data_IF_210091039561
#
_entry.id   IF_210091039561
#
_cell.length_a   1.000
_cell.length_b   1.000
_cell.length_c   1.000
_cell.angle_alpha   90.00
_cell.angle_beta   90.00
_cell.angle_gamma   90.00
#
_symmetry.space_group_name_H-M   'P 1'
#
loop_
_entity.id
_entity.type
_entity.pdbx_description
1 polymer ?
#
# COMPACT_ATOMS: atom_id res chain seq x y z
N UNK A 1 40.22 9.70 4.41
CA UNK A 1 39.35 8.39 5.10
C UNK A 1 37.92 8.89 5.16
N UNK A 2 37.07 8.12 4.96
CA UNK A 2 35.48 8.91 5.37
C UNK A 2 35.25 8.90 6.57
N UNK A 3 35.31 9.83 7.50
CA UNK A 3 34.80 9.96 8.67
C UNK A 3 33.86 8.58 9.28
N UNK A 4 34.51 8.57 10.46
CA UNK A 4 33.80 6.81 11.77
C UNK A 4 32.57 7.63 11.66
N UNK A 5 31.86 9.39 11.61
CA UNK A 5 30.78 9.74 11.73
C UNK A 5 29.76 8.74 10.32
N UNK A 6 29.82 8.86 9.74
CA UNK A 6 28.96 8.83 8.27
C UNK A 6 28.79 7.38 8.50
N UNK A 7 29.68 6.70 8.71
CA UNK A 7 29.20 5.22 8.96
C UNK A 7 28.30 4.69 10.22
N UNK A 8 28.63 5.89 11.07
CA UNK A 8 27.50 6.04 12.73
C UNK A 8 25.83 6.00 12.01
N UNK A 9 25.91 7.37 11.52
CA UNK A 9 24.50 7.75 10.62
C UNK A 9 23.92 6.98 10.05
N UNK A 10 24.66 6.20 8.76
CA UNK A 10 23.85 5.09 8.00
C UNK A 10 23.46 4.09 8.77
N UNK A 11 24.60 3.21 9.59
CA UNK A 11 24.00 2.14 10.32
C UNK A 11 22.77 2.50 11.28
N UNK A 12 23.03 4.03 11.92
CA UNK A 12 21.67 3.73 12.84
C UNK A 12 20.47 4.20 11.94
N UNK A 13 20.44 4.92 10.86
CA UNK A 13 19.07 5.07 10.01
C UNK A 13 18.89 3.39 9.76
N UNK A 14 19.62 2.56 8.53
CA UNK A 14 19.39 1.38 8.72
C UNK A 14 18.11 0.48 9.96
N UNK A 15 19.16 0.71 11.27
CA UNK A 15 18.41 0.13 12.31
C UNK A 15 17.22 0.75 12.67
N UNK A 16 17.14 2.01 12.96
CA UNK A 16 15.97 2.75 13.09
C UNK A 16 15.05 1.51 11.74
N UNK A 17 15.21 1.38 10.48
CA UNK A 17 14.12 1.40 9.58
C UNK A 17 13.90 -0.29 9.59
N UNK A 18 14.60 -0.90 10.41
CA UNK A 18 14.73 -1.99 10.28
C UNK A 18 13.71 -2.55 11.88
N UNK A 19 13.74 -1.62 12.40
CA UNK A 19 12.69 -2.09 13.57
C UNK A 19 11.55 -1.25 13.44
N UNK A 20 11.93 0.17 13.31
CA UNK A 20 10.31 0.75 13.37
C UNK A 20 9.21 0.64 11.86
N UNK A 21 9.91 0.31 10.77
CA UNK A 21 9.16 -0.31 10.05
C UNK A 21 8.57 -1.65 10.07
N UNK A 22 8.58 -2.62 10.82
CA UNK A 22 8.17 -4.06 11.08
C UNK A 22 7.21 -3.71 11.73
N UNK A 23 7.15 -2.86 13.06
CA UNK A 23 6.13 -2.48 14.18
C UNK A 23 4.87 -1.72 12.89
N UNK A 24 5.28 -0.81 12.13
CA UNK A 24 4.20 0.32 11.60
C UNK A 24 3.49 -0.77 10.86
N UNK A 25 4.22 -1.96 9.47
CA UNK A 25 3.55 -3.06 9.30
C UNK A 25 2.59 -3.87 9.67
N UNK A 26 3.29 -4.79 11.09
CA UNK A 26 2.34 -5.28 12.11
C UNK A 26 1.22 -4.56 12.56
N UNK A 27 1.38 -3.27 12.81
CA UNK A 27 -0.08 -2.57 13.07
C UNK A 27 -0.55 -2.05 11.80
N UNK A 28 -0.46 -2.00 10.55
CA UNK A 28 -1.04 -1.93 9.36
C UNK A 28 -1.82 -3.53 8.94
N UNK A 29 -0.98 -4.42 9.43
CA UNK A 29 -1.82 -5.67 8.90
C UNK A 29 -3.14 -6.11 10.25
N UNK A 30 -2.76 -6.22 11.39
CA UNK A 30 -3.33 -6.59 12.53
C UNK A 30 -4.38 -5.85 13.41
N UNK A 31 -4.05 -4.72 13.52
CA UNK A 31 -5.14 -3.56 13.81
C UNK A 31 -6.43 -3.63 13.05
N UNK A 32 -7.94 -4.12 13.13
CA UNK A 32 -8.91 -4.22 13.01
C UNK A 32 -9.79 -3.19 12.48
N UNK A 33 -9.28 -2.16 13.30
CA UNK A 33 -9.92 -1.29 12.86
C UNK A 33 -9.24 -0.16 12.18
N UNK A 34 -8.38 -0.86 11.24
CA UNK A 34 -7.75 -0.01 9.65
C UNK A 34 -7.81 -0.92 8.44
N UNK A 35 -9.03 -0.48 8.28
CA UNK A 35 -9.67 -0.59 6.96
C UNK A 35 -8.46 -0.45 5.99
N UNK A 36 -7.73 -1.27 5.51
CA UNK A 36 -6.31 -0.58 4.64
C UNK A 36 -5.79 -1.61 3.67
N UNK A 37 -5.63 -1.40 2.55
CA UNK A 37 -5.00 -2.42 1.59
C UNK A 37 -3.66 -2.32 1.68
N UNK A 38 -3.72 -3.86 1.29
CA UNK A 38 -2.05 -4.42 1.81
C UNK A 38 -0.85 -3.76 1.43
N UNK A 39 -0.95 -3.12 0.21
CA UNK A 39 0.04 -2.18 -0.62
C UNK A 39 0.66 -1.55 0.26
N UNK A 40 0.17 -0.69 1.34
CA UNK A 40 0.82 -0.34 2.43
C UNK A 40 2.17 -0.85 3.37
N UNK A 41 1.86 -2.21 3.73
CA UNK A 41 2.16 -2.75 4.86
C UNK A 41 3.55 -3.91 4.54
N UNK A 42 2.84 -3.62 2.91
CA UNK A 42 3.78 -4.38 1.75
C UNK A 42 5.25 -3.62 1.85
N UNK A 43 4.98 -2.45 1.31
CA UNK A 43 5.92 -1.34 0.82
C UNK A 43 6.90 -1.14 2.36
N UNK A 44 6.31 -0.82 3.92
CA UNK A 44 7.12 -1.11 4.50
C UNK A 44 7.71 -2.50 5.32
N UNK A 45 7.33 -3.95 4.58
CA UNK A 45 8.41 -4.71 4.98
C UNK A 45 9.39 -4.79 3.80
N UNK A 46 8.99 -4.06 2.74
CA UNK A 46 10.30 -3.95 1.67
C UNK A 46 11.40 -3.19 2.26
N UNK A 47 11.05 -2.41 2.59
CA UNK A 47 11.91 -1.07 3.26
C UNK A 47 12.60 -1.93 4.34
N UNK A 48 11.87 -2.86 5.22
CA UNK A 48 12.77 -3.89 6.19
C UNK A 48 13.88 -4.44 5.73
N UNK A 49 13.82 -5.16 4.67
CA UNK A 49 14.08 -6.18 4.01
C UNK A 49 15.45 -5.40 3.37
N UNK A 50 15.17 -3.92 3.19
CA UNK A 50 16.22 -3.48 2.24
C UNK A 50 17.38 -3.12 3.77
N UNK A 51 16.86 -2.34 4.74
CA UNK A 51 17.35 -2.20 5.85
C UNK A 51 18.42 -3.50 7.15
N UNK A 52 17.89 -4.82 6.46
CA UNK A 52 18.30 -6.08 6.73
C UNK A 52 19.30 -5.88 6.08
N UNK A 53 19.44 -6.12 4.55
CA UNK A 53 20.23 -6.24 3.51
C UNK A 53 21.51 -5.16 3.79
N UNK A 54 21.06 -4.17 4.06
CA UNK A 54 21.66 -3.14 4.34
C UNK A 54 22.72 -3.23 5.75
N UNK A 55 22.13 -3.67 6.73
CA UNK A 55 22.90 -3.93 7.75
C UNK A 55 23.56 -5.23 8.22
N UNK A 56 23.63 -6.11 6.62
CA UNK A 56 24.53 -7.57 6.98
C UNK A 56 25.50 -7.74 7.77
N UNK A 57 26.79 -6.63 7.09
CA UNK A 57 28.24 -6.13 7.44
C UNK A 57 27.98 -6.27 9.27
N UNK A 58 27.01 -5.20 9.78
CA UNK A 58 27.01 -4.81 11.53
C UNK A 58 26.58 -6.38 11.89
N UNK A 59 25.41 -6.59 11.72
CA UNK A 59 25.25 -7.92 11.94
C UNK A 59 25.98 -9.43 12.25
N UNK A 60 26.69 -9.73 11.33
CA UNK A 60 27.60 -10.38 11.07
C UNK A 60 28.58 -10.10 12.16
N UNK A 61 28.92 -8.94 12.69
CA UNK A 61 30.25 -8.26 13.29
C UNK A 61 31.58 -7.95 12.46
N UNK A 62 31.02 -8.33 11.26
CA UNK A 62 32.07 -8.20 10.31
C UNK A 62 32.60 -6.50 9.66
N UNK A 63 32.12 -5.44 10.08
CA UNK A 63 32.06 -4.30 10.19
C UNK A 63 33.53 -3.69 9.92
N UNK A 64 34.31 -4.24 11.18
CA UNK A 64 35.49 -3.17 11.81
C UNK A 64 36.17 -5.01 11.95
N UNK A 65 37.46 -5.52 10.91
CA UNK A 65 37.91 -7.10 11.18
C UNK A 65 38.41 -7.39 9.56
N UNK A 66 39.01 -8.63 9.42
CA UNK A 66 39.73 -8.99 8.26
C UNK A 66 38.57 -9.01 7.26
N UNK A 67 38.59 -9.56 5.92
CA UNK A 67 37.88 -8.97 4.55
C UNK A 67 36.72 -10.10 5.22
N UNK A 68 35.37 -10.03 4.68
CA UNK A 68 34.50 -10.62 5.15
C UNK A 68 34.73 -11.84 3.81
N UNK A 69 33.96 -13.44 4.32
CA UNK A 69 34.15 -14.30 3.35
C UNK A 69 33.34 -13.83 2.24
N UNK A 70 33.52 -13.98 1.59
CA UNK A 70 33.92 -14.03 -0.56
C UNK A 70 32.32 -14.02 -0.46
N UNK A 71 31.80 -15.69 -0.13
CA UNK A 71 30.33 -15.72 -0.32
C UNK A 71 29.42 -14.65 0.41
N UNK A 72 29.40 -14.01 1.51
CA UNK A 72 28.43 -13.22 2.03
C UNK A 72 29.17 -11.81 1.06
N UNK A 73 29.86 -11.23 0.88
CA UNK A 73 30.34 -10.16 0.38
C UNK A 73 29.69 -9.99 -0.63
N UNK A 74 29.64 -11.07 -2.18
CA UNK A 74 29.07 -11.34 -3.10
C UNK A 74 27.38 -11.18 -2.77
N UNK A 75 26.98 -11.88 -2.05
CA UNK A 75 25.53 -12.02 -1.92
C UNK A 75 24.99 -10.80 -1.23
N UNK A 76 25.44 -10.10 -0.37
CA UNK A 76 24.97 -8.68 0.30
C UNK A 76 25.61 -7.81 -0.96
N UNK A 77 26.00 -7.94 -1.67
CA UNK A 77 26.43 -6.82 -3.28
C UNK A 77 25.17 -7.14 -4.01
N UNK A 78 25.00 -8.25 -4.51
CA UNK A 78 24.00 -8.72 -5.50
C UNK A 78 22.74 -8.18 -5.46
N UNK A 79 22.43 -8.65 -3.70
CA UNK A 79 20.93 -7.97 -3.31
C UNK A 79 20.74 -6.56 -3.39
N UNK A 80 21.99 -5.54 -2.77
CA UNK A 80 22.02 -4.03 -2.80
C UNK A 80 22.14 -3.41 -4.16
N UNK A 81 22.49 -4.71 -5.25
CA UNK A 81 21.88 -4.13 -6.46
C UNK A 81 20.60 -4.36 -7.15
N UNK A 82 19.73 -5.27 -6.43
CA UNK A 82 18.77 -5.59 -7.24
C UNK A 82 17.44 -4.60 -6.06
N UNK A 83 18.36 -3.90 -4.82
CA UNK A 83 16.96 -3.32 -4.01
C UNK A 83 16.52 -2.16 -4.90
N UNK A 84 17.17 -1.13 -5.65
CA UNK A 84 16.40 -0.14 -6.23
C UNK A 84 15.25 -0.26 -6.91
N UNK A 85 15.61 -1.45 -7.75
CA UNK A 85 14.57 -1.60 -9.00
C UNK A 85 13.20 -2.38 -7.62
N UNK A 86 13.50 -3.26 -7.06
CA UNK A 86 12.63 -3.65 -5.98
C UNK A 86 11.83 -2.40 -5.32
N UNK A 87 12.44 -1.60 -4.30
CA UNK A 87 11.85 -0.57 -3.76
C UNK A 87 10.58 0.64 -4.82
N UNK A 88 11.45 0.45 -6.16
CA UNK A 88 10.80 1.56 -6.76
C UNK A 88 9.27 0.76 -7.21
N UNK A 89 9.16 -0.53 -8.06
CA UNK A 89 8.56 -1.50 -8.14
C UNK A 89 7.35 -1.15 -6.53
N UNK A 90 7.67 -1.34 -5.10
CA UNK A 90 6.86 -1.28 -4.03
C UNK A 90 6.43 0.44 -4.16
N UNK A 91 6.89 1.15 -4.62
CA UNK A 91 6.65 2.56 -4.54
C UNK A 91 5.19 2.60 -5.65
N UNK A 92 6.03 1.95 -6.66
CA UNK A 92 4.43 2.36 -7.91
C UNK A 92 3.44 1.10 -7.47
N UNK A 93 3.53 0.52 -6.92
CA UNK A 93 2.31 -0.65 -6.34
C UNK A 93 1.49 0.47 -5.39
N UNK A 94 1.92 1.20 -4.34
CA UNK A 94 1.04 2.24 -3.46
C UNK A 94 0.86 3.32 -4.24
N UNK A 95 1.47 3.83 -5.57
CA UNK A 95 1.07 4.77 -5.98
C UNK A 95 0.19 4.78 -6.99
N UNK A 96 0.34 3.47 -7.90
CA UNK A 96 -1.25 2.47 -8.52
C UNK A 96 -2.76 2.39 -7.87
N UNK A 97 -2.54 2.15 -6.25
CA UNK A 97 -3.50 1.77 -5.47
C UNK A 97 -3.93 3.36 -5.52
N UNK A 98 -3.52 4.08 -4.71
CA UNK A 98 -4.14 5.69 -4.65
C UNK A 98 -4.43 6.27 -6.02
N UNK A 99 -3.97 6.27 -7.28
CA UNK A 99 -4.47 6.79 -8.57
C UNK A 99 -5.75 5.95 -8.94
N UNK A 100 -6.25 4.20 -8.61
CA UNK A 100 -7.00 3.79 -9.09
C UNK A 100 -8.30 4.21 -8.12
N UNK A 101 -8.31 4.50 -6.88
CA UNK A 101 -8.99 4.62 -5.83
C UNK A 101 -9.70 6.36 -6.33
N UNK A 102 -8.83 7.19 -6.75
CA UNK A 102 -8.79 8.34 -7.27
C UNK A 102 -9.77 8.78 -8.30
N UNK A 103 -9.66 7.37 -9.36
CA UNK A 103 -9.71 7.51 -10.75
C UNK A 103 -11.41 7.22 -10.48
N UNK A 104 -11.40 6.21 -10.16
CA UNK A 104 -12.38 5.21 -10.07
C UNK A 104 -14.11 6.07 -9.45
N UNK A 105 -13.49 6.92 -8.56
CA UNK A 105 -14.64 7.99 -7.65
C UNK A 105 -15.16 9.01 -9.00
N UNK A 106 -14.10 9.19 -9.63
CA UNK A 106 -14.31 10.26 -10.67
C UNK A 106 -15.40 9.70 -11.80
N UNK A 107 -15.20 8.37 -11.87
CA UNK A 107 -15.69 8.00 -13.32
C UNK A 107 -17.26 7.45 -12.94
N UNK A 108 -17.22 6.39 -11.96
CA UNK A 108 -19.14 5.82 -11.47
C UNK A 108 -19.27 6.22 -10.34
N UNK A 109 -18.92 7.12 -9.25
CA UNK A 109 -19.24 6.89 -8.07
C UNK A 109 -19.46 5.58 -7.48
N UNK A 110 -19.06 4.84 -7.70
CA UNK A 110 -18.47 3.42 -7.40
C UNK A 110 -17.21 3.11 -6.67
N UNK A 111 -16.45 2.63 -5.90
CA UNK A 111 -14.93 1.97 -6.01
C UNK A 111 -15.13 0.72 -7.30
N UNK A 112 -14.14 1.10 -8.10
CA UNK A 112 -13.50 -0.35 -8.86
C UNK A 112 -13.25 -1.36 -8.54
N UNK A 113 -14.29 -2.43 -8.74
CA UNK A 113 -13.69 -3.69 -8.01
C UNK A 113 -12.56 -4.36 -8.75
N UNK A 114 -11.45 -4.53 -8.05
CA UNK A 114 -10.11 -4.62 -8.44
C UNK A 114 -9.89 -6.38 -8.47
N UNK A 115 -10.04 -6.59 -9.88
CA UNK A 115 -9.33 -8.23 -9.54
C UNK A 115 -8.37 -8.68 -8.72
N UNK A 116 -8.38 -9.91 -7.99
CA UNK A 116 -7.68 -10.22 -6.98
C UNK A 116 -5.86 -10.64 -7.47
N UNK A 117 -5.70 -10.95 -8.68
CA UNK A 117 -4.49 -11.02 -9.69
C UNK A 117 -3.41 -9.74 -9.47
N UNK A 118 -4.48 -8.98 -10.05
CA UNK A 118 -3.78 -7.49 -9.82
C UNK A 118 -3.15 -6.96 -8.32
N UNK A 119 -4.17 -7.59 -7.50
CA UNK A 119 -3.51 -6.81 -5.61
C UNK A 119 -2.62 -8.39 -5.80
N UNK A 120 -2.29 -9.70 -6.37
CA UNK A 120 -1.05 -10.31 -5.84
C UNK A 120 -0.05 -9.69 -6.76
N UNK A 121 -0.20 -9.14 -7.61
CA UNK A 121 1.11 -8.73 -8.55
C UNK A 121 1.62 -7.21 -7.97
N UNK A 122 0.70 -6.52 -7.36
CA UNK A 122 0.58 -5.35 -6.69
C UNK A 122 1.71 -5.79 -5.62
N UNK A 123 1.74 -6.77 -4.83
CA UNK A 123 1.87 -7.33 -3.51
C UNK A 123 3.22 -8.15 -3.89
N UNK A 124 3.18 -8.95 -4.65
CA UNK A 124 4.41 -9.68 -4.79
C UNK A 124 5.12 -9.65 -5.79
N UNK A 125 4.97 -8.44 -7.00
CA UNK A 125 5.82 -7.66 -7.83
C UNK A 125 7.26 -7.39 -7.36
N UNK A 126 7.17 -6.53 -5.98
CA UNK A 126 8.34 -6.00 -5.51
C UNK A 126 9.33 -6.86 -5.11
N UNK A 127 8.97 -8.09 -4.46
CA UNK A 127 10.37 -9.31 -4.38
C UNK A 127 10.38 -9.77 -5.33
N UNK A 128 9.69 -10.17 -6.42
CA UNK A 128 9.97 -10.86 -7.43
C UNK A 128 10.73 -10.29 -8.22
N UNK A 129 10.27 -8.94 -8.34
CA UNK A 129 11.96 -7.92 -9.25
C UNK A 129 13.25 -8.32 -8.65
N UNK A 130 12.76 -7.48 -6.99
CA UNK A 130 14.35 -7.89 -6.42
C UNK A 130 15.21 -9.18 -6.31
N UNK A 131 13.90 -9.70 -5.75
CA UNK A 131 14.95 -11.69 -5.70
C UNK A 131 15.56 -12.07 -7.15
N UNK A 132 14.79 -11.64 -8.41
CA UNK A 132 15.23 -12.24 -9.81
C UNK A 132 16.43 -11.23 -10.08
N UNK A 133 16.41 -10.17 -10.09
CA UNK A 133 17.83 -9.17 -10.37
C UNK A 133 19.06 -9.33 -9.40
N UNK A 134 18.62 -10.01 -8.04
CA UNK A 134 19.88 -9.99 -7.00
C UNK A 134 20.12 -11.32 -7.79
N UNK A 135 19.44 -12.63 -8.26
CA UNK A 135 20.05 -13.48 -8.34
C UNK A 135 20.74 -13.91 -9.75
N UNK A 136 20.19 -12.80 -10.80
CA UNK A 136 20.77 -12.55 -12.03
C UNK A 136 22.10 -11.63 -12.15
N UNK A 137 22.62 -11.11 -10.69
CA UNK A 137 23.30 -10.31 -10.80
C UNK A 137 24.15 -11.21 -9.86
N UNK A 138 24.21 -12.40 -8.80
CA UNK A 138 24.62 -12.76 -8.04
C UNK A 138 25.75 -13.95 -9.29
N UNK A 139 24.88 -14.22 -10.63
CA UNK A 139 25.60 -15.15 -11.22
C UNK A 139 26.36 -14.32 -12.49
N UNK A 140 25.98 -13.23 -12.70
CA UNK A 140 26.92 -12.36 -13.65
C UNK A 140 28.50 -12.31 -12.37
N UNK A 141 28.45 -12.25 -11.10
CA UNK A 141 29.07 -11.59 -10.44
C UNK A 141 30.18 -12.43 -9.83
N UNK A 142 29.91 -13.83 -10.33
CA UNK A 142 30.59 -15.05 -10.24
C UNK A 142 32.28 -14.68 -10.73
N UNK A 143 32.16 -14.29 -11.67
CA UNK A 143 33.76 -13.87 -12.76
C UNK A 143 34.44 -12.60 -11.89
N UNK A 144 33.28 -11.49 -11.38
CA UNK A 144 33.61 -10.41 -10.41
C UNK A 144 34.34 -10.42 -9.55
N UNK A 145 35.69 -9.56 -9.46
CA UNK A 145 36.21 -9.13 -7.61
C UNK A 145 34.89 -7.81 -7.18
N UNK A 146 34.59 -8.82 -6.20
CA UNK A 146 33.66 -7.87 -5.10
C UNK A 146 34.37 -7.37 -3.71
N UNK A 147 34.79 -6.22 -4.11
CA UNK A 147 35.55 -5.17 -3.02
C UNK A 147 34.84 -4.51 -1.98
N UNK A 148 35.32 -4.73 -0.32
CA UNK A 148 34.44 -3.77 0.61
C UNK A 148 34.34 -2.75 0.37
N UNK A 149 33.45 -2.23 0.23
CA UNK A 149 33.02 -0.36 0.02
C UNK A 149 32.99 -0.01 2.13
N UNK A 150 32.88 1.00 2.06
CA UNK A 150 32.45 1.95 3.54
C UNK A 150 31.46 1.25 4.71
N UNK A 151 29.90 0.81 3.72
CA UNK A 151 29.19 0.65 4.22
C UNK A 151 28.25 -0.81 3.69
N UNK A 152 28.54 -1.19 2.80
CA UNK A 152 28.43 -2.83 2.32
C UNK A 152 29.10 -3.02 1.55
N UNK A 153 29.24 -4.60 0.80
CA UNK A 153 29.82 -5.02 -0.38
C UNK A 153 29.83 -4.43 -1.77
N UNK A 154 30.53 -4.09 -2.59
CA UNK A 154 30.46 -3.66 -3.76
C UNK A 154 31.21 -4.55 -5.01
N UNK A 155 30.28 -4.29 -6.02
CA UNK A 155 30.87 -5.13 -7.12
C UNK A 155 31.98 -4.44 -8.01
N UNK A 156 33.21 -4.71 -8.55
CA UNK A 156 33.79 -3.86 -9.27
C UNK A 156 33.51 -3.48 -10.41
N UNK A 157 32.26 -4.14 -11.18
CA UNK A 157 31.87 -4.13 -12.53
C UNK A 157 30.23 -3.02 -12.31
N UNK A 158 30.94 -1.71 -13.04
CA UNK A 158 30.32 -0.50 -12.93
C UNK A 158 29.07 -1.03 -13.96
N UNK A 159 28.63 -1.67 -15.00
CA UNK A 159 27.78 -1.57 -15.49
C UNK A 159 26.89 -2.65 -15.43
N UNK A 160 27.01 -3.40 -13.62
CA UNK A 160 25.58 -4.18 -13.24
C UNK A 160 25.54 -2.42 -11.95
N UNK A 161 25.91 -1.71 -11.85
CA UNK A 161 25.47 -0.50 -11.02
C UNK A 161 24.62 0.28 -12.01
N UNK A 162 25.07 0.84 -13.55
CA UNK A 162 24.25 1.35 -14.40
C UNK A 162 23.40 0.72 -14.71
N UNK A 163 23.01 -0.89 -14.84
CA UNK A 163 21.78 -1.20 -15.42
C UNK A 163 20.55 -1.51 -14.08
N UNK A 164 21.34 -1.53 -12.95
CA UNK A 164 20.41 -1.38 -11.86
C UNK A 164 19.59 0.04 -11.63
N UNK A 165 20.82 0.97 -11.75
CA UNK A 165 19.51 2.75 -11.63
C UNK A 165 18.93 2.83 -12.38
N UNK A 166 19.61 2.17 -13.77
CA UNK A 166 18.52 2.78 -15.01
C UNK A 166 17.37 1.65 -15.16
N UNK A 167 17.05 0.75 -14.64
CA UNK A 167 16.17 -0.37 -14.36
C UNK A 167 14.83 0.70 -13.18
N UNK A 168 15.69 1.29 -11.95
CA UNK A 168 14.76 1.67 -10.55
C UNK A 168 14.35 2.97 -11.22
N UNK A 169 15.23 4.07 -12.19
CA UNK A 169 15.09 4.86 -12.55
C UNK A 169 13.94 4.86 -13.62
N UNK A 170 13.35 3.53 -14.15
CA UNK A 170 12.05 3.40 -15.42
C UNK A 170 10.91 3.43 -14.13
N UNK A 171 10.71 2.22 -13.25
CA UNK A 171 9.86 2.52 -12.37
C UNK A 171 9.35 4.01 -11.68
N UNK A 172 10.36 4.69 -10.83
CA UNK A 172 10.42 5.98 -10.20
C UNK A 172 9.80 6.70 -11.48
N UNK A 173 9.91 7.00 -12.70
CA UNK A 173 9.95 8.13 -13.44
C UNK A 173 8.43 7.75 -13.98
N UNK A 174 8.18 6.22 -13.82
CA UNK A 174 6.43 5.89 -13.62
C UNK A 174 6.21 6.03 -12.91
N UNK A 175 6.24 6.05 -11.24
CA UNK A 175 5.76 6.63 -10.14
C UNK A 175 5.06 8.39 -9.84
N UNK A 176 6.51 9.27 -10.83
CA UNK A 176 6.32 10.31 -10.98
C UNK A 176 5.28 10.96 -11.71
N UNK A 177 5.03 10.38 -12.80
CA UNK A 177 4.15 10.20 -13.76
C UNK A 177 2.87 10.20 -12.89
N UNK A 178 2.46 9.23 -12.82
CA UNK A 178 1.03 8.96 -12.20
C UNK A 178 0.95 9.69 -10.44
N UNK A 179 1.58 10.07 -10.00
CA UNK A 179 1.95 11.29 -8.96
C UNK A 179 1.29 12.11 -8.82
N UNK A 180 2.12 13.07 -10.24
CA UNK A 180 1.79 14.44 -11.20
C UNK A 180 0.14 14.50 -11.29
N UNK A 181 -0.25 12.84 -11.66
CA UNK A 181 -1.62 12.65 -12.62
C UNK A 181 -2.62 13.04 -11.03
N UNK A 182 -2.20 12.08 -10.10
CA UNK A 182 -2.97 11.83 -8.67
C UNK A 182 -3.10 13.80 -8.13
N UNK A 183 -2.43 14.28 -7.86
CA UNK A 183 -1.67 15.32 -7.59
C UNK A 183 -3.13 16.90 -8.34
N UNK A 184 -3.13 16.37 -9.75
CA UNK A 184 -3.62 16.93 -11.13
C UNK A 184 -5.30 16.55 -10.53
N UNK A 185 -5.73 15.39 -10.10
CA UNK A 185 -7.15 14.95 -10.25
C UNK A 185 -7.24 15.71 -8.91
N UNK A 186 -6.83 15.60 -7.93
CA UNK A 186 -7.34 15.85 -6.39
C UNK A 186 -6.73 17.72 -6.60
N UNK A 187 -6.68 18.43 -7.44
CA UNK A 187 -6.53 19.88 -7.47
C UNK A 187 -7.75 20.43 -8.70
N UNK A 188 -7.62 19.61 -9.31
CA UNK A 188 -9.45 19.68 -10.15
C UNK A 188 -10.39 19.96 -9.14
N UNK A 189 -10.44 18.92 -8.54
CA UNK A 189 -11.42 18.04 -7.40
C UNK A 189 -11.48 19.89 -6.66
N UNK A 190 -10.33 19.57 -6.01
CA UNK A 190 -10.16 20.92 -4.72
C UNK A 190 -10.87 22.19 -5.21
N UNK A 191 -10.19 22.48 -6.67
CA UNK A 191 -11.01 24.07 -7.10
C UNK A 191 -12.66 24.25 -7.63
N UNK A 192 -12.77 22.39 -7.96
CA UNK A 192 -13.95 22.42 -8.03
C UNK A 192 -15.14 22.46 -6.90
N UNK A 193 -14.54 22.24 -5.86
CA UNK A 193 -15.10 22.26 -4.51
C UNK A 193 -15.32 23.85 -4.09
N UNK A 194 -14.21 24.10 -4.29
CA UNK A 194 -14.28 25.95 -3.84
C UNK A 194 -15.09 26.58 -4.46
N UNK A 195 -15.76 26.27 -5.49
CA UNK A 195 -16.46 26.95 -6.52
C UNK A 195 -17.94 26.91 -6.15
N UNK A 196 -18.37 25.42 -5.57
CA UNK A 196 -19.48 24.87 -5.14
C UNK A 196 -19.94 24.76 -4.00
N UNK A 197 -18.80 25.88 -2.81
CA UNK A 197 -19.64 25.88 -1.76
C UNK A 197 -18.85 24.30 -0.86
N UNK A 198 -18.78 24.95 0.77
CA UNK A 198 -18.20 23.88 1.21
C UNK A 198 -19.46 22.98 1.93
N UNK A 199 -20.39 23.08 1.72
CA UNK A 199 -21.82 22.22 2.24
C UNK A 199 -21.95 20.57 1.65
N UNK A 200 -21.35 20.39 0.62
CA UNK A 200 -22.01 19.33 -0.36
C UNK A 200 -20.64 18.53 -0.51
N UNK A 201 -19.29 19.12 -0.60
CA UNK A 201 -18.16 17.89 -0.95
C UNK A 201 -17.14 18.33 0.41
N UNK A 202 -17.60 16.48 0.63
CA UNK A 202 -17.24 16.80 2.02
C UNK A 202 -15.49 16.44 2.67
N UNK A 203 -15.33 17.37 3.14
CA UNK A 203 -13.55 17.22 3.73
C UNK A 203 -12.87 16.29 3.02
N UNK A 204 -12.08 16.72 2.07
CA UNK A 204 -11.02 15.91 1.72
C UNK A 204 -10.03 16.13 2.72
N UNK A 205 -9.58 15.04 3.57
CA UNK A 205 -8.72 15.31 4.79
C UNK A 205 -7.68 16.14 4.02
N UNK A 206 -6.94 17.28 4.54
CA UNK A 206 -5.44 17.82 4.70
C UNK A 206 -4.39 17.05 4.72
N UNK A 207 -4.36 16.17 5.79
CA UNK A 207 -3.24 14.95 6.51
C UNK A 207 -3.35 14.44 4.88
N UNK A 208 -3.94 13.50 4.29
CA UNK A 208 -3.65 13.03 2.59
C UNK A 208 -2.89 13.28 1.91
N UNK A 209 -3.38 14.83 1.61
CA UNK A 209 -2.76 15.60 0.53
C UNK A 209 -1.08 16.07 1.26
N UNK A 210 -0.82 16.21 2.20
CA UNK A 210 0.14 16.38 2.72
C UNK A 210 1.18 15.24 2.75
N UNK A 211 0.53 13.47 2.60
CA UNK A 211 1.49 12.52 2.74
C UNK A 211 1.81 12.61 1.46
N UNK A 212 0.77 12.63 0.57
CA UNK A 212 0.81 12.51 -1.04
C UNK A 212 2.52 13.45 -1.59
N UNK A 213 2.85 14.41 -1.26
CA UNK A 213 3.74 15.68 -1.25
C UNK A 213 4.88 15.60 -0.80
N UNK A 214 4.77 14.47 0.31
CA UNK A 214 5.78 14.34 0.80
C UNK A 214 6.73 13.41 0.40
N UNK A 215 5.82 12.10 0.00
CA UNK A 215 5.70 11.14 -0.99
C UNK A 215 6.72 11.24 -2.26
N UNK A 216 6.10 12.17 -2.62
CA UNK A 216 6.50 12.28 -4.43
C UNK A 216 7.50 13.01 -3.58
N UNK A 217 8.46 14.24 -2.90
CA UNK A 217 9.39 14.56 -2.93
C UNK A 217 10.53 13.32 -3.10
N UNK A 218 10.55 12.40 -1.70
CA UNK A 218 10.82 11.62 -1.63
C UNK A 218 11.38 10.57 -2.85
N UNK A 219 10.25 10.41 -3.55
CA UNK A 219 10.63 9.75 -4.98
C UNK A 219 11.22 10.53 -5.81
N UNK A 220 10.78 11.65 -5.48
CA UNK A 220 12.04 12.51 -6.75
C UNK A 220 13.25 12.76 -6.50
N UNK A 221 13.61 12.69 -5.28
CA UNK A 221 14.97 12.98 -5.08
C UNK A 221 15.59 11.18 -5.19
N UNK A 222 14.84 10.18 -4.75
CA UNK A 222 14.96 8.96 -5.40
C UNK A 222 16.02 8.81 -6.47
N UNK A 223 14.97 9.74 -7.56
CA UNK A 223 14.66 9.46 -9.33
C UNK A 223 16.16 10.01 -9.38
N UNK A 224 16.74 11.63 -8.42
CA UNK A 224 17.53 12.38 -8.81
C UNK A 224 18.67 11.81 -8.32
N UNK A 225 19.01 10.73 -7.54
CA UNK A 225 19.94 9.50 -7.24
C UNK A 225 20.11 8.76 -7.79
N UNK A 226 19.49 7.81 -8.66
CA UNK A 226 19.34 7.25 -9.87
C UNK A 226 20.30 7.74 -10.93
N UNK A 227 20.18 8.80 -11.06
CA UNK A 227 20.43 9.73 -12.19
C UNK A 227 22.18 9.82 -11.88
N UNK A 228 22.33 10.36 -10.42
CA UNK A 228 23.36 11.03 -9.79
C UNK A 228 24.50 9.60 -9.43
N UNK A 229 24.18 8.46 -9.66
CA UNK A 229 24.57 7.13 -9.35
C UNK A 229 25.44 6.82 -10.87
N UNK A 230 24.99 7.25 -12.19
CA UNK A 230 25.15 6.74 -13.56
C UNK A 230 25.99 7.41 -13.71
N UNK A 231 26.34 8.64 -13.51
CA UNK A 231 27.54 9.90 -13.53
C UNK A 231 28.45 9.24 -13.01
N UNK A 232 28.02 9.46 -11.66
CA UNK A 232 29.51 9.40 -10.20
C UNK A 232 29.10 8.42 -9.07
N UNK A 233 29.92 7.54 -9.49
CA UNK A 233 30.31 6.37 -8.63
C UNK A 233 31.21 6.23 -7.24
N UNK A 234 31.48 7.16 -6.60
CA UNK A 234 32.29 7.40 -5.81
C UNK A 234 31.88 8.21 -5.18
N UNK A 235 30.53 8.69 -4.81
CA UNK A 235 29.95 9.82 -3.82
C UNK A 235 29.26 8.18 -2.57
N UNK A 236 29.49 8.96 -1.35
CA UNK A 236 29.04 7.96 -0.03
C UNK A 236 27.78 8.94 0.20
N UNK A 237 27.65 10.27 -0.30
CA UNK A 237 26.45 10.61 -0.01
C UNK A 237 25.08 10.23 -0.55
N UNK A 238 24.82 9.60 -1.42
CA UNK A 238 23.53 9.23 -2.28
C UNK A 238 23.65 7.85 -1.43
N UNK A 239 24.74 7.05 -0.44
CA UNK A 239 24.13 5.60 -0.10
C UNK A 239 23.35 6.61 1.27
N UNK A 240 23.78 6.99 2.06
CA UNK A 240 23.02 7.75 3.31
C UNK A 240 21.94 8.60 3.02
N UNK A 241 22.11 9.32 2.45
CA UNK A 241 20.32 9.78 1.67
C UNK A 241 19.32 8.62 1.21
N UNK A 242 19.78 7.13 0.98
CA UNK A 242 18.77 6.34 0.67
C UNK A 242 18.87 5.48 2.08
N UNK A 243 19.81 5.55 2.77
CA UNK A 243 19.42 4.83 4.08
C UNK A 243 18.80 5.82 5.20
N UNK A 244 18.07 7.18 4.56
CA UNK A 244 17.61 8.04 5.13
C UNK A 244 16.00 7.66 5.24
N UNK A 245 16.04 7.20 3.49
CA UNK A 245 14.54 7.04 3.17
C UNK A 245 13.32 6.12 4.20
N UNK A 246 13.94 5.21 4.51
CA UNK A 246 13.13 5.11 5.56
C UNK A 246 12.61 4.88 6.41
N UNK A 247 13.61 5.95 7.73
CA UNK A 247 12.90 6.66 8.48
C UNK A 247 12.10 7.59 7.58
N UNK A 248 12.09 8.15 6.34
CA UNK A 248 11.03 9.12 5.77
C UNK A 248 9.34 8.09 5.63
N UNK A 249 9.89 7.15 5.79
CA UNK A 249 8.44 6.57 4.76
C UNK A 249 7.85 6.13 6.03
N UNK A 250 8.71 5.71 7.32
CA UNK A 250 8.18 5.83 8.73
C UNK A 250 7.44 6.75 9.20
N UNK A 251 7.73 7.95 9.16
CA UNK A 251 7.32 9.24 9.47
C UNK A 251 5.80 9.67 8.52
N UNK A 252 6.06 9.59 7.36
CA UNK A 252 4.77 9.46 6.26
C UNK A 252 4.01 8.52 6.45
N UNK A 253 3.72 7.15 6.06
CA UNK A 253 2.75 6.18 7.09
C UNK A 253 2.37 6.30 8.25
N UNK A 254 3.29 6.59 9.37
CA UNK A 254 3.36 6.74 10.72
C UNK A 254 2.48 7.75 11.28
N UNK A 255 2.62 8.80 10.69
CA UNK A 255 1.96 10.09 10.87
C UNK A 255 0.32 9.37 10.90
N UNK A 256 -0.17 8.67 10.40
CA UNK A 256 -1.53 8.20 9.83
C UNK A 256 -2.92 8.13 11.14
N UNK A 257 -3.69 9.15 11.22
CA UNK A 257 -4.37 9.31 12.40
C UNK A 257 -4.82 8.06 13.02
N UNK A 258 -5.41 7.03 12.15
CA UNK A 258 -5.46 5.56 12.51
C UNK A 258 -4.44 4.97 13.21
N UNK A 259 -3.34 5.13 12.73
CA UNK A 259 -1.71 4.32 13.62
C UNK A 259 -1.85 4.98 14.66
N UNK A 260 -1.63 6.37 14.61
CA UNK A 260 -1.62 7.07 16.11
C UNK A 260 -2.45 6.77 17.19
N UNK A 261 -3.98 6.47 16.55
CA UNK A 261 -4.67 5.68 17.67
C UNK A 261 -4.75 4.32 18.01
N UNK A 262 -4.37 3.50 16.86
CA UNK A 262 -3.53 2.29 17.13
C UNK A 262 -2.57 1.98 18.15
N UNK A 263 -1.79 3.25 18.53
CA UNK A 263 -0.66 3.08 19.18
C UNK A 263 -1.26 4.05 20.75
N UNK A 264 -2.33 4.28 20.81
CA UNK A 264 -2.66 5.04 21.74
C UNK A 264 -2.23 6.85 22.27
N UNK A 265 -1.51 7.15 21.39
CA UNK A 265 -1.38 8.31 21.36
C UNK A 265 -2.19 9.57 20.94
N UNK A 266 -2.71 9.30 20.00
CA UNK A 266 -4.32 10.02 19.95
C UNK A 266 -5.71 9.34 20.04
N UNK A 267 -6.07 10.46 21.24
CA UNK A 267 -7.95 9.75 21.33
C UNK A 267 -8.53 9.72 20.29
N UNK A 268 -9.31 8.72 19.97
CA UNK A 268 -10.14 8.66 19.09
C UNK A 268 -11.12 9.90 19.16
N UNK A 269 -11.80 10.87 18.25
CA UNK A 269 -12.42 11.40 18.08
C UNK A 269 -13.92 10.60 18.04
N UNK A 270 -14.22 10.86 19.45
CA UNK A 270 -16.17 10.44 19.31
C UNK A 270 -16.71 10.57 18.01
N UNK A 271 -17.11 9.47 17.38
CA UNK A 271 -17.89 9.55 16.02
C UNK A 271 -19.04 10.24 16.51
N UNK A 272 -19.47 11.14 16.55
CA UNK A 272 -20.61 12.42 15.96
C UNK A 272 -21.42 11.60 15.87
N UNK A 273 -22.48 11.03 16.54
CA UNK A 273 -23.42 9.67 16.26
C UNK A 273 -24.36 11.04 15.62
N UNK A 274 -24.33 10.84 14.28
CA UNK A 274 -26.08 11.80 13.66
C UNK A 274 -26.83 11.68 14.10
N UNK A 275 -26.93 12.37 15.19
CA UNK A 275 -28.02 12.12 15.82
C UNK A 275 -29.28 13.04 14.87
N UNK A 276 -29.75 12.29 13.71
CA UNK A 276 -30.73 12.62 13.33
C UNK A 276 -31.55 12.53 14.60
N UNK A 277 -32.00 13.50 15.25
CA UNK A 277 -33.51 14.69 15.21
C UNK A 277 -33.68 14.26 13.78
N UNK A 278 -34.76 13.03 13.57
CA UNK A 278 -35.74 13.12 14.19
C UNK A 278 -36.71 14.48 14.86
N UNK A 279 -36.56 15.40 13.36
CA UNK A 279 -37.93 16.19 12.75
C UNK A 279 -38.75 14.78 12.62
N UNK A 280 -39.25 14.67 14.15
CA UNK A 280 -40.61 13.67 13.91
C UNK A 280 -41.27 14.91 15.07
N UNK A 281 -41.80 16.00 14.87
CA UNK A 281 -42.62 16.71 15.22
C UNK A 281 -43.35 18.02 14.50
N UNK A 282 -44.18 17.42 14.54
CA UNK A 282 -45.38 17.82 13.50
C UNK A 282 -46.41 17.05 12.67
N UNK A 283 -47.38 16.65 13.36
CA UNK A 283 -48.71 16.04 12.57
C UNK A 283 -48.35 14.53 12.63
N UNK A 284 -49.05 13.72 13.17
CA UNK A 284 -50.62 13.43 13.20
C UNK A 284 -50.91 13.29 14.87
N UNK A 285 -51.74 13.83 15.49
CA UNK A 285 -52.68 13.38 16.54
C UNK A 285 -53.98 12.07 15.69
N UNK A 286 -53.73 11.12 16.09
CA UNK A 286 -54.77 10.21 15.81
C UNK A 286 -54.62 8.53 16.95
N UNK A 287 -55.45 9.27 17.81
CA UNK A 287 -56.06 8.21 18.93
C UNK A 287 -55.99 6.74 18.34
N UNK A 288 -55.57 5.81 19.04
CA UNK A 288 -55.91 4.20 19.45
C UNK A 288 -55.58 3.86 20.82
N UNK A 289 -55.95 3.42 21.43
CA UNK A 289 -55.59 3.03 23.14
C UNK A 289 -55.59 1.48 21.98
N UNK A 290 -54.82 0.64 22.80
CA UNK A 290 -54.79 -0.99 23.20
C UNK A 290 -53.84 -0.97 24.32
N UNK A 291 -54.70 -1.64 25.11
CA UNK A 291 -53.64 -1.92 26.59
C UNK A 291 -53.61 -3.40 26.26
N UNK A 292 -52.19 -3.66 26.72
CA UNK A 292 -51.77 -5.54 27.33
C UNK A 292 -51.74 -6.64 26.88
N UNK A 293 -51.63 -7.73 27.23
CA UNK A 293 -50.50 -7.60 28.31
C UNK A 293 -49.72 -8.79 28.30
N UNK A 294 -48.68 -8.75 29.64
CA UNK A 294 -47.08 -9.56 29.72
C UNK A 294 -47.73 -10.74 29.24
N UNK A 295 -46.22 -11.66 29.22
CA UNK A 295 -46.14 -12.59 29.59
C UNK A 295 -44.90 -13.05 29.55
N UNK A 296 -44.35 -13.97 30.27
CA UNK A 296 -42.45 -14.30 30.03
C UNK A 296 -42.67 -15.78 29.80
N UNK A 297 -41.49 -15.77 28.83
CA UNK A 297 -40.97 -17.36 28.53
C UNK A 297 -39.28 -17.43 27.98
N UNK A 298 -38.46 -17.91 29.14
CA UNK A 298 -37.61 -18.73 28.71
C UNK A 298 -37.44 -19.94 27.96
N UNK A 299 -36.89 -20.48 26.88
CA UNK A 299 -36.52 -21.57 26.43
C UNK A 299 -35.52 -21.60 25.68
N UNK A 300 -34.27 -22.73 26.74
CA UNK A 300 -33.05 -23.25 26.08
C UNK A 300 -33.82 -24.48 25.38
N UNK A 301 -32.96 -24.54 24.14
CA UNK A 301 -33.22 -25.98 23.23
C UNK A 301 -32.33 -25.73 22.02
N UNK A 302 -31.04 -26.74 22.05
CA UNK A 302 -30.17 -26.96 21.02
C UNK A 302 -30.24 -28.06 19.80
N UNK A 303 -30.01 -27.95 18.95
CA UNK A 303 -29.39 -28.81 18.22
C UNK A 303 -30.51 -29.27 17.02
N UNK A 304 -29.93 -29.09 15.13
CA UNK A 304 -30.14 -29.59 14.33
C UNK A 304 -29.48 -29.79 13.39
N UNK A 305 -28.14 -30.37 12.59
CA UNK A 305 -28.00 -29.94 11.39
C UNK A 305 -28.68 -31.03 10.23
N UNK A 306 -29.06 -30.53 9.08
CA UNK A 306 -29.78 -30.76 7.94
C UNK A 306 -29.11 -30.63 6.62
N UNK A 307 -28.42 -31.92 6.20
CA UNK A 307 -28.02 -32.14 5.04
C UNK A 307 -28.95 -32.38 4.18
N UNK A 308 -28.68 -32.31 2.71
CA UNK A 308 -29.42 -32.79 1.69
C UNK A 308 -29.76 -31.59 0.92
N UNK A 309 -29.98 -31.27 -0.40
CA UNK A 309 -29.65 -32.62 -1.70
C UNK A 309 -29.30 -31.55 -3.47
N UNK A 310 -28.69 -32.00 -3.68
CA UNK A 310 -28.86 -31.98 -5.06
C UNK A 310 -29.90 -30.87 -5.78
N UNK A 311 -29.95 -30.22 -6.86
CA UNK A 311 -30.84 -30.27 -8.37
C UNK A 311 -29.69 -29.78 -9.32
N UNK A 312 -29.23 -30.81 -10.53
CA UNK A 312 -28.90 -31.00 -11.62
C UNK A 312 -30.44 -30.17 -12.33
N UNK A 313 -29.57 -29.46 -13.08
CA UNK A 313 -30.21 -28.40 -14.54
C UNK A 313 -29.18 -28.37 -15.68
N UNK A 314 -29.90 -29.82 -16.45
CA UNK A 314 -29.88 -30.10 -17.70
C UNK A 314 -31.32 -29.61 -18.05
N UNK A 315 -31.03 -28.01 -19.34
CA UNK A 315 -32.39 -28.31 -20.77
C UNK A 315 -31.75 -27.59 -21.37
N UNK A 316 -31.51 -28.24 -22.80
CA UNK A 316 -31.49 -27.57 -24.35
C UNK A 316 -32.10 -26.41 -24.87
N UNK A 317 -31.65 -25.92 -25.85
CA UNK A 317 -32.61 -26.05 -26.89
C UNK A 317 -33.21 -23.74 -26.94
N UNK A 318 -32.55 -23.71 -28.14
CA UNK A 318 -32.97 -23.33 -29.57
C UNK A 318 -33.40 -21.83 -29.62
N UNK A 319 -32.58 -21.10 -31.52
CA UNK A 319 -33.11 -20.94 -32.17
C UNK A 319 -34.24 -19.72 -32.79
N UNK A 320 -34.38 -18.77 -32.55
CA UNK A 320 -35.07 -17.66 -33.75
C UNK A 320 -36.28 -17.22 -33.55
N UNK A 321 -36.24 -15.81 -33.49
CA UNK A 321 -37.16 -15.12 -34.06
C UNK A 321 -37.36 -13.71 -33.92
N UNK A 322 -36.42 -12.47 -34.25
CA UNK A 322 -37.39 -11.92 -35.75
C UNK A 322 -38.74 -10.22 -35.09
N UNK A 323 -38.04 -9.34 -34.76
CA UNK A 323 -39.39 -8.26 -34.96
C UNK A 323 -40.77 -8.18 -33.74
N UNK A 324 -40.83 -7.23 -33.20
CA UNK A 324 -41.60 -6.25 -32.51
C UNK A 324 -41.16 -5.27 -31.95
N UNK A 325 -41.10 -3.74 -32.16
CA UNK A 325 -40.89 -2.89 -31.87
C UNK A 325 -42.60 -2.64 -31.18
N UNK A 326 -42.38 -2.57 -29.71
CA UNK A 326 -43.74 -1.73 -28.97
C UNK A 326 -43.09 -0.63 -27.91
N UNK A 327 -43.23 0.46 -28.32
CA UNK A 327 -43.34 1.75 -27.28
C UNK A 327 -44.11 1.42 -26.00
N UNK A 328 -43.58 0.79 -25.07
CA UNK A 328 -44.45 1.15 -24.18
C UNK A 328 -43.70 1.89 -22.67
N UNK A 329 -44.86 2.64 -22.47
CA UNK A 329 -44.54 3.15 -21.04
C UNK A 329 -44.55 3.03 -19.70
N UNK A 330 -43.62 2.42 -19.56
CA UNK A 330 -43.08 1.29 -18.06
C UNK A 330 -42.74 2.86 -16.64
N UNK A 331 -43.97 2.73 -16.27
CA UNK A 331 -43.98 3.31 -14.53
C UNK A 331 -42.71 2.22 -14.06
N UNK A 332 -41.73 3.39 -13.42
CA UNK A 332 -40.84 2.83 -12.36
C UNK A 332 -40.93 2.73 -11.33
N UNK A 333 -41.37 1.05 -11.24
CA UNK A 333 -41.27 0.58 -9.36
C UNK A 333 -40.04 0.29 -8.76
N UNK A 334 -40.07 1.14 -7.86
CA UNK A 334 -38.66 1.52 -7.00
C UNK A 334 -38.42 0.00 -6.18
N UNK A 335 -38.05 -1.11 -6.89
CA UNK A 335 -38.28 -2.47 -5.71
C UNK A 335 -36.83 -1.87 -5.23
N UNK A 336 -36.84 -1.89 -3.86
CA UNK A 336 -36.17 -1.75 -2.55
C UNK A 336 -35.02 -2.68 -2.33
N UNK A 337 -34.08 -3.08 -2.91
CA UNK A 337 -33.23 -4.15 -2.74
C UNK A 337 -31.96 -3.69 -1.93
N UNK A 338 -32.70 -4.38 -1.03
CA UNK A 338 -31.38 -3.86 -0.23
C UNK A 338 -30.25 -4.60 -0.20
N UNK A 339 -28.99 -4.53 -0.29
CA UNK A 339 -28.04 -4.93 -0.12
C UNK A 339 -27.55 -5.57 0.86
N UNK A 340 -27.43 -7.15 0.79
CA UNK A 340 -26.90 -8.27 1.91
C UNK A 340 -25.59 -7.83 1.59
N UNK A 341 -24.72 -7.48 2.77
CA UNK A 341 -22.92 -7.27 2.64
C UNK A 341 -22.79 -8.85 3.30
N UNK A 342 -22.46 -9.99 2.40
CA UNK A 342 -21.71 -10.86 2.15
C UNK A 342 -20.10 -10.35 2.72
N UNK A 343 -19.98 -10.99 4.34
CA UNK A 343 -18.80 -11.02 4.56
C UNK A 343 -18.46 -11.93 4.47
N UNK A 344 -17.93 -12.20 3.19
CA UNK A 344 -16.61 -13.13 2.84
C UNK A 344 -15.21 -12.97 2.97
N UNK A 345 -14.59 -12.78 4.12
CA UNK A 345 -13.55 -12.65 4.23
C UNK A 345 -12.78 -14.01 3.98
N UNK A 346 -12.93 -14.34 2.63
CA UNK A 346 -11.36 -15.11 2.36
C UNK A 346 -9.90 -14.97 2.42
N UNK A 347 -9.47 -15.30 3.45
CA UNK A 347 -8.54 -15.53 3.77
C UNK A 347 -6.83 -15.72 3.06
N UNK A 348 -6.11 -15.07 2.51
CA UNK A 348 -5.54 -15.18 1.55
C UNK A 348 -4.19 -15.51 2.42
N UNK A 349 -3.82 -16.68 2.91
CA UNK A 349 -2.57 -16.97 3.67
C UNK A 349 -1.52 -16.97 2.57
N UNK A 350 -0.85 -16.36 3.14
CA UNK A 350 0.22 -15.53 2.48
C UNK A 350 1.59 -16.54 2.95
#
# INVERSE_FOLDING_TARGET
>A
MPEPASRIVYFTLQLFGLVTLPILAFTLLFCPSIKRHPTLANNALVWTLSSFVGSLLLLTRRLNGPEPPSTLCKAQSALMLGQPSGVAVAAVAIVWKVWSLSWGIKRNGAAPEEPPWLTCILLGGPYAVWGILAGVFAILQSKSKVKRSLFYCISDDQNLGVVSGVLAAVFLVFCVVLQVWIVALVYQRFRKSRRLGRAEIGDMPVPFFIRIMAFTTVAFVALVLCFVATWTFTLELPDLIVSSIGVAMFFIFGSQEDVLVAWGIVRPKPRSTISGASGNDGRDAYTAHVRRPLSPGWSIGPSVAQSQVSSTVDLSMDSKHVHRLTMQDDSIELSDTKPRYLQDSSICVV
#
